data_IF_597510895188
#
_entry.id   IF_597510895188
#
_cell.length_a   1.000
_cell.length_b   1.000
_cell.length_c   1.000
_cell.angle_alpha   90.00
_cell.angle_beta   90.00
_cell.angle_gamma   90.00
#
_symmetry.space_group_name_H-M   'P 1'
#
loop_
_entity.id
_entity.type
_entity.pdbx_description
1 polymer ?
#
# COMPACT_ATOMS: atom_id res chain seq x y z
N UNK A 1 1.48 -6.74 14.23
CA UNK A 1 0.72 -6.64 13.01
C UNK A 1 0.73 -7.60 12.07
N UNK A 2 0.02 -8.21 11.42
CA UNK A 2 -0.23 -9.07 10.42
C UNK A 2 1.10 -9.00 9.54
N UNK A 3 1.86 -9.43 9.27
CA UNK A 3 3.06 -9.76 7.98
C UNK A 3 2.30 -9.94 7.13
N UNK A 4 0.83 -10.45 6.83
CA UNK A 4 0.35 -11.35 5.62
C UNK A 4 0.03 -9.74 4.94
N UNK A 5 -0.35 -8.63 5.91
CA UNK A 5 -1.03 -7.66 5.47
C UNK A 5 0.23 -6.53 4.39
N UNK A 6 1.11 -6.48 5.24
CA UNK A 6 2.64 -5.90 4.76
C UNK A 6 2.92 -6.53 2.98
N UNK A 7 2.88 -7.76 3.24
CA UNK A 7 2.98 -8.52 1.76
C UNK A 7 2.21 -8.13 0.62
N UNK A 8 0.43 -7.99 1.07
CA UNK A 8 -0.31 -7.26 0.31
C UNK A 8 0.06 -6.07 -0.16
N UNK A 9 0.46 -4.92 0.66
CA UNK A 9 1.01 -3.73 0.23
C UNK A 9 1.80 -3.76 -1.06
N UNK A 10 2.54 -4.07 -0.72
CA UNK A 10 3.37 -4.34 -2.67
C UNK A 10 2.63 -5.40 -3.70
N UNK A 11 1.78 -6.10 -3.21
CA UNK A 11 1.24 -7.25 -4.37
C UNK A 11 -0.43 -6.27 -4.89
N UNK A 12 -0.74 -5.99 -4.12
CA UNK A 12 -2.32 -5.34 -4.27
C UNK A 12 -2.26 -4.26 -5.26
N UNK A 13 -3.28 -4.28 -5.94
CA UNK A 13 -3.52 -2.85 -7.14
C UNK A 13 -4.29 -2.59 -6.50
N UNK A 14 -4.67 -1.12 -7.00
CA UNK A 14 -5.20 -0.15 -6.43
C UNK A 14 -6.52 -0.87 -7.51
N UNK A 15 -8.44 -1.01 -7.41
CA UNK A 15 -8.94 -1.69 -8.69
C UNK A 15 -9.58 -0.62 -8.76
N UNK A 16 -9.29 0.79 -8.60
CA UNK A 16 -10.43 1.89 -9.49
C UNK A 16 -9.66 3.26 -8.49
N UNK A 17 -9.96 4.44 -9.70
CA UNK A 17 -9.55 5.35 -9.67
C UNK A 17 -8.39 5.94 -10.11
N UNK A 18 -8.10 6.84 -9.69
CA UNK A 18 -6.89 7.21 -10.75
C UNK A 18 -5.41 6.96 -10.80
N UNK A 19 -5.14 6.17 -9.77
CA UNK A 19 -3.85 5.49 -9.67
C UNK A 19 -4.28 3.56 -9.56
N UNK A 20 -5.37 3.35 -10.85
CA UNK A 20 -5.83 1.85 -11.00
C UNK A 20 -4.89 1.30 -11.39
N UNK A 21 -4.84 0.22 -10.66
CA UNK A 21 -3.67 -0.96 -11.19
C UNK A 21 -2.39 -0.28 -10.70
N UNK A 22 -1.48 0.44 -10.13
CA UNK A 22 -0.73 0.73 -9.42
C UNK A 22 -0.70 -0.05 -7.88
N UNK A 23 0.29 -0.69 -7.76
CA UNK A 23 0.61 -1.06 -6.05
C UNK A 23 0.14 -0.60 -4.78
N UNK A 24 -0.31 -0.74 -3.96
CA UNK A 24 -1.11 0.05 -3.23
C UNK A 24 0.41 0.95 -2.02
N UNK A 25 1.69 -0.06 -2.24
CA UNK A 25 2.71 0.77 -2.04
C UNK A 25 3.10 2.00 -2.14
N UNK A 26 3.37 2.03 -3.73
CA UNK A 26 3.51 2.92 -4.76
C UNK A 26 2.46 4.37 -4.80
N UNK A 27 1.47 4.31 -4.36
CA UNK A 27 0.42 5.31 -4.35
C UNK A 27 1.35 6.92 -3.82
N UNK A 28 1.16 7.62 -4.48
CA UNK A 28 1.53 8.99 -2.90
C UNK A 28 1.31 9.33 -1.89
N UNK A 29 1.38 9.90 -1.14
CA UNK A 29 0.86 10.52 0.44
C UNK A 29 0.18 10.78 0.51
N UNK A 30 -0.09 12.21 -0.65
CA UNK A 30 -1.19 12.89 -0.85
C UNK A 30 -2.58 12.55 -1.21
N UNK A 31 -2.57 11.37 -1.44
CA UNK A 31 -3.95 10.55 -2.57
C UNK A 31 -4.29 9.83 -1.25
N UNK A 32 -3.08 8.96 -0.70
CA UNK A 32 -3.60 8.34 0.76
C UNK A 32 -4.11 9.23 1.65
N UNK A 33 -3.61 10.56 1.98
CA UNK A 33 -4.40 11.54 3.15
C UNK A 33 -5.37 11.72 2.65
N UNK A 34 -6.02 11.97 0.92
CA UNK A 34 -7.16 12.33 0.77
C UNK A 34 -8.19 11.21 1.07
N UNK A 35 -7.75 10.18 1.12
CA UNK A 35 -8.28 8.64 1.89
C UNK A 35 -8.77 9.28 3.25
N UNK A 36 -7.88 9.61 3.76
CA UNK A 36 -8.00 9.55 5.26
C UNK A 36 -9.27 11.12 5.63
N UNK A 37 -9.24 12.09 4.62
CA UNK A 37 -10.62 12.92 4.92
C UNK A 37 -11.61 12.76 4.55
N UNK A 38 -11.52 12.27 3.40
CA UNK A 38 -12.44 11.47 2.85
C UNK A 38 -13.43 10.27 3.47
N UNK A 39 -12.77 9.53 4.22
CA UNK A 39 -12.78 8.12 4.55
C UNK A 39 -12.61 6.94 3.26
N UNK A 40 -11.58 5.92 4.77
CA UNK A 40 -11.08 4.93 3.70
C UNK A 40 -12.58 4.17 3.61
N UNK A 41 -12.05 3.08 2.12
CA UNK A 41 -13.42 2.49 1.72
C UNK A 41 -13.62 1.18 2.79
N UNK A 42 -14.96 0.33 2.51
CA UNK A 42 -14.43 -0.49 3.36
C UNK A 42 -13.62 -1.75 3.21
N UNK A 43 -13.53 -2.90 4.29
CA UNK A 43 -13.15 -3.36 4.22
C UNK A 43 -10.88 -3.94 4.13
N UNK A 44 -10.93 -5.05 3.34
CA UNK A 44 -9.39 -4.95 3.16
C UNK A 44 -8.78 -3.99 2.58
N UNK A 45 -9.37 -3.44 1.56
CA UNK A 45 -8.97 -2.02 0.68
C UNK A 45 -8.40 -1.56 1.82
N UNK A 46 -9.47 -1.22 2.89
CA UNK A 46 -9.12 0.42 3.54
C UNK A 46 -8.63 0.27 4.33
N UNK A 47 -8.15 -1.20 4.79
CA UNK A 47 -7.18 -1.28 5.97
C UNK A 47 -5.75 -1.19 5.25
N UNK A 48 -5.71 -1.50 4.37
CA UNK A 48 -4.31 -1.58 3.60
C UNK A 48 -4.02 -0.29 3.27
N UNK A 49 -4.78 0.55 2.64
CA UNK A 49 -4.75 2.74 2.47
C UNK A 49 -4.50 3.00 3.71
N UNK A 50 -5.24 2.37 4.87
CA UNK A 50 -4.65 3.23 6.14
C UNK A 50 -3.63 2.65 6.70
N UNK A 51 -3.24 1.92 6.39
CA UNK A 51 -1.80 0.87 7.09
C UNK A 51 -0.52 1.52 6.07
N UNK A 52 -0.81 2.16 5.41
CA UNK A 52 0.55 2.38 3.92
C UNK A 52 0.58 3.94 3.91
N UNK A 53 -1.08 4.87 4.57
CA UNK A 53 -0.74 6.05 5.48
C UNK A 53 0.28 6.08 6.23
N UNK A 54 0.15 5.47 7.08
CA UNK A 54 1.09 4.98 8.64
C UNK A 54 2.36 4.90 8.07
N UNK A 55 2.28 4.07 7.67
CA UNK A 55 3.98 3.66 6.91
C UNK A 55 4.79 4.98 6.09
N UNK A 56 4.05 5.72 5.22
CA UNK A 56 4.17 6.78 4.85
C UNK A 56 4.39 7.78 5.49
N UNK A 57 3.62 8.29 6.37
CA UNK A 57 3.62 9.48 7.17
C UNK A 57 5.13 8.79 8.52
N UNK A 58 5.29 8.03 9.04
CA UNK A 58 6.52 7.80 9.66
C UNK A 58 7.76 7.51 9.06
N UNK A 59 7.33 7.52 8.07
CA UNK A 59 8.77 7.29 6.70
C UNK A 59 9.69 5.94 7.06
N UNK A 60 8.61 5.18 6.71
CA UNK A 60 9.27 3.96 6.84
C UNK A 60 8.85 2.44 5.70
N UNK A 61 8.73 3.32 4.47
CA UNK A 61 8.82 2.86 3.25
C UNK A 61 9.37 1.83 2.80
N UNK A 62 10.65 2.39 3.74
CA UNK A 62 11.98 1.34 3.20
C UNK A 62 12.04 0.25 3.90
N UNK A 63 11.19 -0.16 4.42
CA UNK A 63 10.93 -1.22 5.12
C UNK A 63 10.11 -2.34 4.22
N UNK A 64 9.33 -1.75 2.96
CA UNK A 64 8.81 -2.09 2.08
C UNK A 64 9.83 -3.12 0.89
N UNK A 65 11.00 -2.94 1.11
CA UNK A 65 11.92 -3.18 0.12
C UNK A 65 12.15 -4.29 -0.15
N UNK A 66 12.33 -5.15 0.93
CA UNK A 66 12.90 -6.86 0.84
C UNK A 66 11.87 -7.23 0.47
N UNK A 67 10.60 -7.03 0.71
CA UNK A 67 9.45 -7.61 0.15
C UNK A 67 9.07 -7.59 -1.24
N UNK A 68 8.93 -6.30 -1.92
CA UNK A 68 9.67 -6.28 -3.29
C UNK A 68 10.43 -6.93 -3.97
N UNK A 69 11.55 -6.98 -3.42
CA UNK A 69 12.98 -8.13 -3.89
C UNK A 69 12.43 -9.18 -3.89
N UNK A 70 11.34 -9.95 -2.63
CA UNK A 70 11.26 -11.26 -3.05
C UNK A 70 10.47 -11.60 -4.43
N UNK A 71 9.40 -10.87 -4.25
CA UNK A 71 8.96 -10.47 -5.55
C UNK A 71 9.45 -10.53 -6.78
N UNK A 72 10.33 -9.34 -7.15
CA UNK A 72 11.32 -9.38 -8.38
C UNK A 72 12.37 -10.90 -8.11
N UNK A 73 13.11 -11.63 -7.16
CA UNK A 73 13.71 -12.66 -7.51
C UNK A 73 12.75 -13.28 -8.47
N UNK A 74 11.22 -13.57 -7.93
CA UNK A 74 10.63 -14.51 -8.42
C UNK A 74 10.43 -14.41 -10.11
N UNK A 75 10.72 -13.33 -10.43
CA UNK A 75 10.07 -13.26 -11.21
C UNK A 75 11.45 -13.19 -12.31
N UNK A 76 12.11 -13.15 -11.47
CA UNK A 76 13.91 -13.48 -12.54
C UNK A 76 14.13 -14.81 -12.87
#
# INVERSE_FOLDING_TARGET
>A
MDPHLLQLLVTREMPYGKYKGRVIADLPGNYLAWFAREGFPPGELGRLLALMLEIDHNGLKHLLAPLRRDRGVGAQ
#
